data_IF_216710477257
#
_entry.id   IF_216710477257
#
_cell.length_a   1.000
_cell.length_b   1.000
_cell.length_c   1.000
_cell.angle_alpha   90.00
_cell.angle_beta   90.00
_cell.angle_gamma   90.00
#
_symmetry.space_group_name_H-M   'P 1'
#
loop_
_entity.id
_entity.type
_entity.pdbx_description
1 polymer ?
#
# COMPACT_ATOMS: atom_id res chain seq x y z
N UNK A 1 9.99 13.76 3.78
CA UNK A 1 10.60 13.50 2.80
C UNK A 1 10.62 12.54 2.14
N UNK A 2 10.17 11.55 1.22
CA UNK A 2 10.45 10.32 1.28
C UNK A 2 11.16 10.02 -0.37
N UNK A 3 11.00 10.67 -1.27
CA UNK A 3 11.45 10.82 -2.58
C UNK A 3 13.03 11.94 -2.69
N UNK A 4 13.69 11.46 -1.80
CA UNK A 4 15.32 12.21 -1.81
C UNK A 4 16.30 11.28 -2.42
N UNK A 5 15.90 10.18 -2.88
CA UNK A 5 17.37 9.39 -3.69
C UNK A 5 17.69 8.79 -2.52
N UNK A 6 17.50 8.39 -1.29
CA UNK A 6 17.74 7.69 0.07
C UNK A 6 16.95 6.41 -0.59
N UNK A 7 17.34 5.77 0.80
CA UNK A 7 17.13 4.38 0.72
C UNK A 7 15.73 4.78 2.20
N UNK A 8 14.58 4.20 2.29
CA UNK A 8 13.39 4.27 3.07
C UNK A 8 13.23 3.04 3.45
N UNK A 9 12.38 2.66 4.64
CA UNK A 9 11.21 1.90 4.72
C UNK A 9 10.46 2.30 5.00
N UNK A 10 9.15 1.34 4.04
CA UNK A 10 7.91 1.85 4.34
C UNK A 10 7.04 0.92 4.92
N UNK A 11 6.64 0.64 5.60
CA UNK A 11 5.41 -0.26 6.24
C UNK A 11 3.53 -0.16 6.95
N UNK A 12 3.13 -0.91 6.55
CA UNK A 12 1.57 -0.27 6.82
C UNK A 12 1.29 -1.31 6.89
N UNK A 13 0.23 -0.88 8.64
CA UNK A 13 0.13 -2.16 9.44
C UNK A 13 -1.66 -1.63 9.19
N UNK A 14 -2.19 -3.07 9.09
CA UNK A 14 -3.79 -2.89 8.19
C UNK A 14 -4.19 -3.92 9.47
N UNK A 15 -5.34 -3.58 10.16
CA UNK A 15 -6.41 -3.70 11.42
C UNK A 15 -7.37 -4.27 10.20
N UNK A 16 -8.43 -4.59 11.08
CA UNK A 16 -10.24 -4.31 10.55
C UNK A 16 -10.51 -2.83 10.02
N UNK A 17 -10.06 -1.92 10.92
CA UNK A 17 -10.95 -0.72 11.42
C UNK A 17 -9.89 0.33 10.73
N UNK A 18 -8.57 0.16 10.64
CA UNK A 18 -7.80 1.35 10.37
C UNK A 18 -6.58 0.95 9.75
N UNK A 19 -5.76 1.65 9.11
CA UNK A 19 -4.62 1.29 8.95
C UNK A 19 -3.41 2.74 9.20
N UNK A 20 -2.63 2.09 9.83
CA UNK A 20 -1.15 3.00 10.06
C UNK A 20 -0.03 3.07 9.12
N UNK A 21 0.45 3.66 8.53
CA UNK A 21 1.23 4.28 8.08
C UNK A 21 2.54 4.84 9.03
N UNK A 22 3.90 4.04 8.65
CA UNK A 22 4.87 3.67 9.00
C UNK A 22 6.43 4.11 8.05
N UNK A 23 7.51 5.21 8.28
CA UNK A 23 8.62 5.61 7.51
C UNK A 23 9.52 5.62 8.48
N UNK A 24 10.71 4.75 7.57
CA UNK A 24 11.45 4.97 8.70
C UNK A 24 11.36 4.77 10.41
N UNK A 25 10.61 3.67 10.56
CA UNK A 25 10.45 3.18 11.64
C UNK A 25 9.37 4.30 13.02
N UNK A 26 9.24 5.52 11.96
CA UNK A 26 8.23 6.79 12.39
C UNK A 26 6.87 6.52 11.74
N UNK A 27 5.95 6.38 12.92
CA UNK A 27 4.33 6.81 12.79
C UNK A 27 4.29 7.96 11.91
N UNK A 28 3.63 7.92 10.85
CA UNK A 28 3.02 9.23 9.94
C UNK A 28 2.02 9.72 10.76
N UNK A 29 1.12 8.34 10.01
CA UNK A 29 -0.50 8.97 10.49
C UNK A 29 -1.48 7.41 10.42
N UNK A 30 -2.41 7.64 11.03
CA UNK A 30 -3.52 6.18 11.22
C UNK A 30 -5.05 7.06 10.02
N UNK A 31 -5.76 5.86 9.54
CA UNK A 31 -6.70 6.15 9.03
C UNK A 31 -7.99 5.19 8.84
N UNK A 32 -8.84 5.39 9.25
CA UNK A 32 -10.15 4.67 9.41
C UNK A 32 -10.19 3.79 8.04
N UNK A 33 -10.66 2.63 7.95
CA UNK A 33 -10.81 2.06 7.03
C UNK A 33 -12.40 2.09 6.79
N UNK A 34 -12.75 1.68 5.31
CA UNK A 34 -14.29 0.88 5.14
C UNK A 34 -13.69 -0.11 5.56
N UNK A 35 -15.45 -0.70 5.54
CA UNK A 35 -15.61 -2.51 5.55
C UNK A 35 -15.14 -2.85 4.49
N UNK A 36 -14.23 -4.16 4.47
CA UNK A 36 -13.61 -4.57 3.23
C UNK A 36 -14.43 -5.06 2.26
N UNK A 37 -14.11 -4.88 0.96
CA UNK A 37 -14.52 -5.74 -0.34
C UNK A 37 -13.58 -6.97 -0.86
N UNK A 38 -14.91 -7.76 -0.93
CA UNK A 38 -13.79 -9.23 -1.61
C UNK A 38 -13.26 -8.93 -2.78
N UNK A 39 -11.81 -9.15 -2.67
CA UNK A 39 -10.80 -9.26 -4.09
C UNK A 39 -11.18 -10.28 -4.66
N UNK A 40 -10.54 -10.78 -5.77
CA UNK A 40 -10.46 -11.97 -6.83
C UNK A 40 -8.82 -12.22 -6.58
N UNK A 41 -8.77 -13.28 -5.87
CA UNK A 41 -7.66 -14.12 -5.58
C UNK A 41 -6.88 -14.93 -6.29
N UNK A 42 -7.28 -15.09 -7.50
CA UNK A 42 -6.49 -15.70 -8.59
C UNK A 42 -5.62 -15.15 -9.46
N UNK A 43 -5.33 -14.15 -8.86
CA UNK A 43 -4.56 -13.73 -9.13
C UNK A 43 -2.83 -13.51 -9.12
N UNK A 44 -1.75 -13.04 -9.29
CA UNK A 44 -0.57 -13.16 -9.12
C UNK A 44 0.05 -11.91 -7.77
N UNK A 45 0.76 -11.82 -7.10
CA UNK A 45 1.71 -10.78 -6.36
C UNK A 45 2.54 -10.54 -7.29
N UNK A 46 2.53 -9.10 -6.83
CA UNK A 46 3.96 -9.10 -8.40
C UNK A 46 4.63 -8.00 -7.54
N UNK A 47 5.97 -7.50 -7.62
CA UNK A 47 6.92 -6.77 -6.20
C UNK A 47 7.31 -5.53 -7.22
N UNK A 48 7.32 -5.43 -8.30
CA UNK A 48 6.66 -3.89 -9.09
C UNK A 48 6.13 -4.28 -10.53
N UNK A 49 5.15 -3.01 -10.53
CA UNK A 49 4.57 -2.98 -11.95
C UNK A 49 4.68 -1.56 -12.67
N UNK A 50 4.60 -0.80 -13.45
CA UNK A 50 4.73 0.38 -14.30
C UNK A 50 3.48 0.45 -14.85
N UNK A 51 2.75 1.82 -14.25
CA UNK A 51 1.34 2.30 -14.22
C UNK A 51 0.84 2.35 -15.49
N UNK A 52 1.56 1.82 -16.99
CA UNK A 52 0.97 1.86 -18.13
C UNK A 52 1.24 0.60 -19.10
N UNK A 53 1.25 -0.66 -18.07
CA UNK A 53 1.27 -2.05 -18.43
C UNK A 53 0.13 -2.61 -17.95
N UNK A 54 -0.88 -3.06 -18.49
CA UNK A 54 -2.19 -4.09 -18.13
C UNK A 54 -2.94 -2.75 -17.42
N UNK A 55 -3.50 -1.68 -17.33
CA UNK A 55 -5.11 -1.65 -17.17
C UNK A 55 -5.86 -2.58 -17.57
N UNK A 56 -6.19 -3.74 -17.10
CA UNK A 56 -7.19 -4.54 -17.35
C UNK A 56 -8.65 -4.21 -16.94
N UNK A 57 -9.30 -2.86 -17.62
CA UNK A 57 -10.74 -2.69 -17.69
C UNK A 57 -10.54 -0.83 -17.95
N UNK A 58 -11.39 -1.08 -18.99
CA UNK A 58 -11.77 0.36 -19.81
C UNK A 58 -12.20 1.20 -18.44
#
# INVERSE_FOLDING_TARGET
KLFDEKWHQLRLLVTEEDVTLYVDDLEIETLALEPPDGIFINGQTQVGKYVTKETTVP
#
